data_IF_599601332027
#
_entry.id   IF_599601332027
#
_cell.length_a   1.000
_cell.length_b   1.000
_cell.length_c   1.000
_cell.angle_alpha   90.00
_cell.angle_beta   90.00
_cell.angle_gamma   90.00
#
_symmetry.space_group_name_H-M   'P 1'
#
loop_
_entity.id
_entity.type
_entity.pdbx_description
1 polymer ?
#
# COMPACT_ATOMS: atom_id res chain seq x y z
N UNK A 1 9.58 -12.77 3.97
CA UNK A 1 8.67 -11.76 4.53
C UNK A 1 7.46 -11.74 3.19
N UNK A 2 5.99 -11.48 3.51
CA UNK A 2 5.10 -11.25 2.27
C UNK A 2 4.72 -9.61 2.73
N UNK A 3 5.58 -9.01 2.37
CA UNK A 3 5.58 -7.53 2.58
C UNK A 3 4.98 -7.16 1.07
N UNK A 4 3.77 -6.29 0.61
CA UNK A 4 3.30 -6.10 -1.01
C UNK A 4 4.41 -5.07 -1.77
N UNK A 5 5.48 -4.57 -0.82
CA UNK A 5 6.47 -3.41 -0.89
C UNK A 5 7.76 -4.67 -2.08
N UNK A 6 7.49 -5.75 -1.81
CA UNK A 6 8.16 -6.88 -2.82
C UNK A 6 7.84 -7.25 -3.81
N UNK A 7 6.49 -7.38 -3.71
CA UNK A 7 5.30 -8.04 -5.01
C UNK A 7 6.28 -8.30 -6.40
N UNK A 8 6.61 -6.23 -6.90
CA UNK A 8 6.98 -6.27 -8.04
C UNK A 8 8.63 -6.96 -8.56
N UNK A 9 9.60 -6.99 -6.99
CA UNK A 9 10.81 -7.00 -7.21
C UNK A 9 10.85 -8.99 -7.39
N UNK A 10 9.67 -9.93 -6.64
CA UNK A 10 10.14 -10.91 -6.65
C UNK A 10 9.34 -11.10 -7.67
N UNK A 11 8.63 -10.65 -8.45
CA UNK A 11 7.91 -10.98 -9.94
C UNK A 11 9.08 -10.84 -11.16
N UNK A 12 9.89 -10.45 -10.94
CA UNK A 12 10.68 -9.66 -11.94
C UNK A 12 12.26 -9.78 -11.50
N UNK A 13 12.25 -11.33 -10.48
CA UNK A 13 13.57 -11.97 -10.14
C UNK A 13 14.93 -10.69 -10.24
N UNK A 14 14.18 -9.98 -9.11
CA UNK A 14 15.02 -8.40 -8.56
C UNK A 14 15.17 -8.50 -7.43
N UNK A 15 17.19 -8.85 -7.18
CA UNK A 15 17.54 -8.66 -5.93
C UNK A 15 17.24 -8.09 -4.84
N UNK A 16 16.75 -8.28 -4.08
CA UNK A 16 16.21 -6.83 -2.75
C UNK A 16 17.01 -7.02 -1.70
N UNK A 17 18.27 -6.42 -0.80
CA UNK A 17 18.93 -6.22 0.32
C UNK A 17 17.60 -6.22 1.39
N UNK A 18 18.32 -7.31 2.49
CA UNK A 18 17.10 -6.81 3.61
C UNK A 18 18.41 -6.23 4.80
N UNK A 19 18.28 -5.20 5.21
CA UNK A 19 19.28 -3.86 5.90
C UNK A 19 17.82 -4.24 7.13
N UNK A 20 18.93 -5.51 8.38
CA UNK A 20 18.44 -5.55 9.50
C UNK A 20 18.91 -4.50 10.85
N UNK A 21 19.93 -4.23 10.96
CA UNK A 21 20.56 -3.00 11.81
C UNK A 21 20.31 -2.35 11.77
N UNK A 22 19.58 -1.37 13.02
CA UNK A 22 19.29 -0.29 13.33
C UNK A 22 20.16 1.06 12.77
N UNK A 23 21.52 0.23 12.76
CA UNK A 23 22.23 1.44 12.20
C UNK A 23 22.96 1.34 10.76
N UNK A 24 22.02 0.38 9.80
CA UNK A 24 22.30 0.43 8.22
C UNK A 24 21.26 1.80 7.23
N UNK A 25 19.88 2.31 7.88
CA UNK A 25 19.78 3.61 7.63
C UNK A 25 20.80 4.38 7.48
N UNK A 26 21.94 5.13 8.63
CA UNK A 26 22.86 5.72 8.54
C UNK A 26 24.22 5.44 7.42
N UNK A 27 24.07 3.74 7.59
CA UNK A 27 24.93 3.23 6.45
C UNK A 27 24.51 3.88 4.69
N UNK A 28 23.43 3.28 4.78
CA UNK A 28 22.97 3.63 3.18
C UNK A 28 22.58 5.20 3.33
N UNK A 29 22.13 5.96 3.86
CA UNK A 29 22.12 7.23 3.80
C UNK A 29 23.33 8.21 3.37
N UNK A 30 24.57 7.02 3.67
CA UNK A 30 25.90 8.10 3.71
C UNK A 30 26.39 6.84 2.23
N UNK A 31 26.40 5.85 2.02
CA UNK A 31 27.01 5.50 1.08
C UNK A 31 25.77 5.62 -0.31
N UNK A 32 24.84 5.66 -0.85
CA UNK A 32 24.29 6.13 -1.62
C UNK A 32 24.27 5.00 -3.24
N UNK A 33 26.02 4.88 -3.12
CA UNK A 33 26.04 4.02 -4.17
C UNK A 33 27.41 2.84 -3.95
N UNK A 34 27.79 1.88 -5.03
CA UNK A 34 28.40 0.74 -4.30
C UNK A 34 28.51 0.09 -6.00
N UNK A 35 29.95 0.17 -5.92
CA UNK A 35 30.32 -0.45 -7.18
C UNK A 35 29.63 0.15 -8.62
N UNK A 36 29.46 1.42 -8.53
CA UNK A 36 29.02 2.32 -9.68
C UNK A 36 27.39 2.01 -9.63
N UNK A 37 26.99 1.18 -9.08
CA UNK A 37 25.06 1.16 -8.74
C UNK A 37 24.65 1.55 -7.90
N UNK A 38 23.83 2.77 -8.36
CA UNK A 38 22.81 3.17 -6.95
C UNK A 38 22.47 2.24 -6.31
N UNK A 39 22.26 2.86 -4.69
CA UNK A 39 21.46 1.84 -3.77
C UNK A 39 19.85 2.83 -4.04
N UNK A 40 18.50 2.30 -4.20
CA UNK A 40 17.44 2.80 -3.92
C UNK A 40 16.93 1.99 -3.15
N UNK A 41 15.64 2.80 -2.32
CA UNK A 41 14.91 2.36 -1.52
C UNK A 41 13.31 1.59 -2.15
N UNK A 42 13.16 0.03 -1.57
CA UNK A 42 11.56 -0.68 -2.49
C UNK A 42 10.60 0.02 -1.85
N UNK A 43 10.85 0.73 -0.94
CA UNK A 43 9.29 1.57 -0.60
C UNK A 43 9.25 3.20 -1.06
N UNK A 44 10.59 3.85 -1.82
CA UNK A 44 10.71 5.06 -2.43
C UNK A 44 9.46 4.93 -3.70
N UNK A 45 8.37 6.05 -3.36
CA UNK A 45 7.39 6.35 -3.59
C UNK A 45 7.65 6.48 -5.61
N UNK A 46 8.59 6.81 -5.76
CA UNK A 46 9.33 7.56 -6.83
C UNK A 46 10.07 6.63 -7.47
N UNK A 47 10.48 5.45 -7.52
CA UNK A 47 11.00 4.83 -7.94
C UNK A 47 10.92 4.23 -9.06
N UNK A 48 12.20 4.16 -9.76
CA UNK A 48 11.82 4.02 -11.48
C UNK A 48 12.31 2.40 -11.54
N UNK A 49 10.57 1.78 -12.12
CA UNK A 49 11.42 0.34 -12.30
C UNK A 49 11.46 0.14 -14.01
N UNK A 50 11.68 -1.08 -14.47
CA UNK A 50 11.95 -1.30 -15.83
C UNK A 50 10.76 -1.56 -16.48
N UNK A 51 10.97 -0.91 -17.33
CA UNK A 51 9.27 -0.82 -18.36
C UNK A 51 9.06 -1.88 -19.20
N UNK A 52 9.49 -2.89 -18.89
CA UNK A 52 9.83 -4.12 -19.99
C UNK A 52 8.47 -5.54 -19.41
N UNK A 53 8.10 -5.06 -18.74
CA UNK A 53 7.51 -6.17 -17.62
C UNK A 53 6.01 -6.20 -17.39
N UNK A 54 5.97 -4.60 -17.19
CA UNK A 54 4.69 -4.31 -16.76
C UNK A 54 3.55 -4.00 -17.77
N UNK A 55 4.04 -4.34 -19.06
CA UNK A 55 2.52 -4.70 -19.86
C UNK A 55 1.56 -5.91 -19.76
N UNK A 56 2.02 -7.12 -19.53
CA UNK A 56 1.08 -7.95 -19.54
C UNK A 56 0.18 -7.63 -18.59
N UNK A 57 0.17 -6.95 -16.98
CA UNK A 57 -0.92 -6.76 -16.61
C UNK A 57 -2.08 -6.17 -17.01
N UNK A 58 -1.58 -5.23 -17.85
CA UNK A 58 -2.69 -3.88 -18.29
C UNK A 58 -3.97 -4.34 -19.12
N UNK A 59 -3.86 -5.89 -19.28
CA UNK A 59 -5.57 -6.31 -19.63
C UNK A 59 -6.47 -6.60 -18.96
N UNK A 60 -6.67 -6.30 -17.88
CA UNK A 60 -7.48 -6.50 -16.83
C UNK A 60 -7.45 -5.41 -15.66
N UNK A 61 -7.32 -4.19 -16.36
CA UNK A 61 -7.52 -3.06 -15.49
C UNK A 61 -8.57 -2.30 -15.30
N UNK A 62 -9.06 -2.03 -14.47
CA UNK A 62 -10.26 -1.39 -14.15
C UNK A 62 -10.61 -0.10 -14.87
N UNK A 63 -11.47 0.15 -15.75
CA UNK A 63 -11.41 1.56 -16.68
C UNK A 63 -11.11 2.95 -16.01
N UNK A 64 -10.51 3.76 -16.54
CA UNK A 64 -10.09 5.25 -15.60
C UNK A 64 -11.40 6.02 -14.85
N UNK A 65 -12.21 5.85 -15.60
CA UNK A 65 -13.80 7.04 -15.45
C UNK A 65 -13.71 6.41 -13.87
N UNK A 66 -14.09 4.72 -13.99
CA UNK A 66 -14.74 3.81 -12.88
C UNK A 66 -13.34 3.90 -11.57
N UNK A 67 -12.04 3.49 -12.13
CA UNK A 67 -10.47 3.98 -10.98
C UNK A 67 -11.08 5.65 -10.31
N UNK A 68 -11.06 6.47 -11.08
CA UNK A 68 -11.09 7.84 -10.51
C UNK A 68 -12.33 7.97 -9.60
N UNK A 69 -13.04 7.20 -9.61
CA UNK A 69 -14.44 7.33 -9.09
C UNK A 69 -14.01 6.86 -7.72
N UNK A 70 -13.70 5.64 -7.84
CA UNK A 70 -13.04 4.49 -6.71
C UNK A 70 -12.12 5.66 -5.57
N UNK A 71 -10.82 6.21 -6.18
CA UNK A 71 -9.97 6.85 -5.78
C UNK A 71 -10.54 7.83 -4.70
N UNK A 72 -11.25 8.48 -5.19
CA UNK A 72 -12.27 9.53 -4.98
C UNK A 72 -13.01 9.39 -3.68
N UNK A 73 -13.92 8.26 -3.84
CA UNK A 73 -14.95 7.41 -2.68
C UNK A 73 -13.77 6.72 -1.39
N UNK A 74 -12.38 6.26 -1.98
CA UNK A 74 -11.79 5.97 -0.95
C UNK A 74 -11.03 6.97 -0.33
N UNK A 75 -10.99 8.46 -0.85
CA UNK A 75 -10.27 10.08 -0.35
C UNK A 75 -11.38 10.06 0.58
N UNK A 76 -12.86 10.69 0.14
CA UNK A 76 -13.85 10.81 1.33
C UNK A 76 -13.93 9.81 2.38
N UNK A 77 -14.15 8.26 2.64
CA UNK A 77 -14.06 7.40 3.13
C UNK A 77 -12.82 7.63 4.53
N UNK A 78 -11.47 7.77 3.62
CA UNK A 78 -10.25 7.79 4.76
C UNK A 78 -9.91 9.25 5.64
N UNK A 79 -10.52 9.98 4.66
CA UNK A 79 -10.18 11.52 4.64
C UNK A 79 -8.47 12.01 5.24
N UNK A 80 -8.69 11.99 6.37
CA UNK A 80 -7.56 12.97 7.16
C UNK A 80 -6.42 11.65 7.45
N UNK A 81 -6.82 10.35 7.36
CA UNK A 81 -6.00 9.64 7.63
C UNK A 81 -5.10 8.96 7.29
N UNK A 82 -5.04 9.83 5.51
CA UNK A 82 -4.29 9.41 4.25
C UNK A 82 -3.89 10.76 3.96
N UNK A 83 -2.78 10.69 2.87
CA UNK A 83 -2.07 12.30 2.51
C UNK A 83 -3.12 12.27 0.86
N UNK A 84 -3.14 11.08 -0.03
CA UNK A 84 -3.50 10.79 -1.03
C UNK A 84 -3.79 9.47 -1.27
N UNK A 85 -4.34 9.15 -2.71
CA UNK A 85 -4.99 7.89 -3.34
C UNK A 85 -4.35 7.89 -4.52
N UNK A 86 -3.28 7.05 -4.68
CA UNK A 86 -3.20 7.12 -6.15
C UNK A 86 -2.76 5.44 -6.97
N UNK A 87 -3.03 5.11 -8.16
CA UNK A 87 -2.20 3.81 -8.61
C UNK A 87 -0.92 3.01 -8.26
N UNK A 88 -0.96 2.31 -7.75
CA UNK A 88 0.46 1.83 -7.82
C UNK A 88 1.04 1.07 -9.45
N UNK A 89 2.83 1.47 -9.34
CA UNK A 89 3.21 0.62 -10.38
C UNK A 89 3.85 -0.27 -10.08
N UNK A 90 3.81 -0.70 -8.81
CA UNK A 90 4.56 -1.62 -8.07
C UNK A 90 3.74 -3.39 -7.29
N UNK A 91 2.58 -3.24 -7.50
CA UNK A 91 1.84 -4.09 -6.65
C UNK A 91 1.11 -5.08 -7.98
N UNK A 92 1.48 -6.21 -7.50
CA UNK A 92 1.25 -7.37 -8.42
C UNK A 92 -0.07 -8.25 -7.95
N UNK A 93 0.67 -8.85 -6.92
CA UNK A 93 -0.54 -9.74 -5.72
C UNK A 93 -1.13 -9.11 -5.25
N UNK A 94 -0.96 -7.85 -4.69
CA UNK A 94 -1.64 -7.64 -3.27
C UNK A 94 -2.62 -6.17 -3.72
N UNK A 95 -3.46 -5.94 -2.72
CA UNK A 95 -4.50 -5.48 -3.20
C UNK A 95 -3.78 -3.61 -3.25
N UNK A 96 -3.19 -3.44 -2.56
CA UNK A 96 -2.93 -1.92 -2.08
C UNK A 96 -1.47 -2.11 -0.51
N UNK A 97 -0.90 -0.48 -0.76
CA UNK A 97 0.15 0.01 -0.10
C UNK A 97 0.16 1.07 0.47
N UNK A 98 0.28 1.13 1.98
CA UNK A 98 1.12 2.59 2.54
C UNK A 98 2.47 2.86 1.49
N UNK A 99 2.92 3.87 1.34
CA UNK A 99 4.28 4.69 1.05
C UNK A 99 4.14 5.82 1.32
N UNK A 100 5.64 6.39 2.00
CA UNK A 100 5.96 7.40 2.22
C UNK A 100 6.75 7.89 1.11
N UNK A 101 6.26 9.82 0.78
CA UNK A 101 6.67 10.37 0.06
C UNK A 101 8.24 11.41 0.38
N UNK A 102 8.39 11.30 1.49
CA UNK A 102 9.07 12.18 2.23
C UNK A 102 10.28 10.88 3.15
N UNK A 103 11.14 10.72 2.16
CA UNK A 103 12.14 9.59 2.61
C UNK A 103 13.02 10.38 3.90
N UNK A 104 13.05 11.86 4.45
CA UNK A 104 13.37 12.05 5.63
C UNK A 104 12.54 11.41 6.85
N UNK A 105 11.12 11.90 6.40
CA UNK A 105 10.52 11.94 7.61
C UNK A 105 9.93 10.23 7.57
N UNK A 106 10.32 9.38 6.85
CA UNK A 106 10.19 7.88 6.82
C UNK A 106 11.72 7.17 8.08
N UNK A 107 12.55 7.95 7.77
CA UNK A 107 14.10 7.42 7.94
C UNK A 107 14.00 7.94 9.76
N UNK A 108 13.32 9.14 9.85
CA UNK A 108 12.76 10.07 11.44
C UNK A 108 12.04 9.03 12.03
N UNK A 109 10.94 8.58 11.60
CA UNK A 109 9.78 7.69 12.27
C UNK A 109 10.52 6.15 12.17
N UNK A 110 11.32 5.68 11.39
CA UNK A 110 12.60 4.82 11.50
C UNK A 110 12.77 4.47 13.54
N UNK A 111 13.56 5.66 13.17
CA UNK A 111 14.65 6.60 14.19
C UNK A 111 13.74 6.08 15.70
N UNK A 112 12.42 7.02 15.35
CA UNK A 112 11.41 6.98 16.91
C UNK A 112 11.14 5.95 17.16
N UNK A 113 10.74 4.70 16.51
CA UNK A 113 10.38 3.29 16.56
C UNK A 113 11.35 2.55 17.49
N UNK A 114 12.57 2.76 16.80
CA UNK A 114 13.73 1.68 17.65
C UNK A 114 14.44 2.67 19.09
N UNK A 115 13.92 4.20 19.28
CA UNK A 115 14.36 4.94 20.92
C UNK A 115 13.09 4.48 21.33
N UNK A 116 12.04 4.23 21.05
CA UNK A 116 10.80 3.98 21.72
C UNK A 116 9.99 5.62 21.94
N UNK A 117 10.68 6.23 20.94
CA UNK A 117 9.78 7.72 21.01
C UNK A 117 8.52 7.49 20.47
N UNK A 118 7.15 8.34 21.43
CA UNK A 118 5.96 7.93 21.30
C UNK A 118 5.79 9.62 20.14
N UNK A 119 5.42 9.47 18.73
CA UNK A 119 5.81 10.56 17.61
C UNK A 119 4.04 10.25 16.83
N UNK A 120 3.57 11.22 16.24
CA UNK A 120 2.23 10.93 15.19
C UNK A 120 2.96 10.59 13.98
N UNK A 121 2.29 9.40 13.40
CA UNK A 121 2.81 8.48 12.41
C UNK A 121 2.02 9.59 10.94
N UNK A 122 3.28 10.15 10.38
CA UNK A 122 3.02 10.95 8.88
C UNK A 122 2.16 10.24 8.13
N UNK A 123 0.81 10.96 7.49
CA UNK A 123 0.04 10.58 6.53
C UNK A 123 0.78 10.00 5.83
N UNK A 124 0.23 9.12 5.33
CA UNK A 124 0.83 7.88 3.74
C UNK A 124 0.04 8.13 2.43
N UNK A 125 0.87 8.49 1.87
CA UNK A 125 0.12 7.77 0.04
C UNK A 125 -0.32 6.17 0.35
N UNK A 126 -2.03 6.02 0.15
CA UNK A 126 -2.28 4.67 -0.24
C UNK A 126 -2.54 4.52 -1.54
N UNK A 127 -1.47 3.85 -2.35
CA UNK A 127 -1.26 3.18 -3.62
C UNK A 127 -1.87 1.68 -3.90
N UNK A 128 -3.12 1.80 -4.71
CA UNK A 128 -4.04 0.92 -5.05
C UNK A 128 -3.66 0.08 -6.32
N UNK A 129 -3.91 -1.21 -6.42
CA UNK A 129 -3.62 -2.16 -7.53
C UNK A 129 -4.63 -2.22 -8.32
N UNK A 130 -4.47 -1.69 -9.68
CA UNK A 130 -5.65 -1.50 -10.61
C UNK A 130 -6.36 -2.27 -11.11
N UNK A 131 -5.02 -3.71 -11.18
CA UNK A 131 -5.63 -5.05 -11.71
C UNK A 131 -6.05 -6.20 -10.66
N UNK A 132 -6.08 -5.74 -9.44
CA UNK A 132 -6.60 -6.66 -8.22
C UNK A 132 -7.67 -6.61 -8.10
N UNK A 133 -8.36 -7.99 -8.36
CA UNK A 133 -9.64 -8.34 -8.20
C UNK A 133 -10.57 -7.67 -6.85
N UNK A 134 -10.35 -7.25 -6.01
CA UNK A 134 -10.98 -6.94 -5.14
C UNK A 134 -11.09 -5.25 -5.17
N UNK A 135 -9.95 -4.73 -5.68
CA UNK A 135 -9.86 -3.48 -6.10
C UNK A 135 -11.04 -3.28 -7.35
N UNK A 136 -10.74 -3.41 -8.60
CA UNK A 136 -11.80 -4.11 -9.90
C UNK A 136 -13.30 -4.07 -9.07
N UNK A 137 -13.32 -5.36 -7.86
CA UNK A 137 -14.94 -5.16 -7.63
C UNK A 137 -15.23 -3.93 -6.84
N UNK A 138 -14.72 -3.28 -6.32
CA UNK A 138 -14.94 -2.19 -5.24
C UNK A 138 -15.48 -1.05 -6.66
N UNK A 139 -14.22 -0.74 -7.59
CA UNK A 139 -14.93 0.33 -8.50
C UNK A 139 -15.98 0.32 -9.23
N UNK A 140 -16.49 -1.39 -9.67
CA UNK A 140 -17.55 -1.94 -10.15
C UNK A 140 -18.84 -1.47 -9.46
N UNK A 141 -18.94 -1.86 -8.05
CA UNK A 141 -19.58 -1.36 -6.65
C UNK A 141 -20.69 -0.26 -6.53
N UNK A 142 -19.00 1.17 -6.87
CA UNK A 142 -19.20 1.97 -6.59
C UNK A 142 -19.87 2.67 -8.00
N UNK A 143 -19.58 2.10 -8.84
CA UNK A 143 -20.21 2.64 -10.38
C UNK A 143 -21.78 2.20 -10.24
N UNK A 144 -22.33 0.69 -9.90
CA UNK A 144 -23.40 0.50 -9.89
C UNK A 144 -24.37 1.31 -8.66
N UNK A 145 -23.97 1.96 -7.87
CA UNK A 145 -24.15 2.41 -6.58
C UNK A 145 -24.93 1.48 -5.48
N UNK A 146 -24.16 0.26 -5.56
CA UNK A 146 -24.64 -0.57 -4.66
C UNK A 146 -23.94 -0.40 -3.36
N UNK A 147 -24.49 -1.25 -2.54
CA UNK A 147 -24.42 -1.15 -0.99
C UNK A 147 -23.23 -0.47 -0.63
N UNK A 148 -23.27 0.93 0.00
CA UNK A 148 -22.69 1.51 0.41
C UNK A 148 -21.55 1.15 1.41
N UNK A 149 -22.45 0.85 2.59
CA UNK A 149 -22.13 0.49 4.09
C UNK A 149 -20.53 -1.05 3.57
N UNK A 150 -21.10 -2.16 2.84
CA UNK A 150 -20.25 -2.62 2.22
C UNK A 150 -18.94 -2.40 1.49
N UNK A 151 -19.00 -1.43 1.00
CA UNK A 151 -17.80 -0.76 -0.11
C UNK A 151 -17.01 0.39 1.13
N UNK A 152 -17.85 0.96 1.98
CA UNK A 152 -17.04 1.42 2.84
C UNK A 152 -16.38 0.27 4.15
N UNK A 153 -16.90 -0.43 4.20
CA UNK A 153 -16.43 -1.16 5.12
C UNK A 153 -14.93 -2.16 4.67
N UNK A 154 -14.85 -2.39 3.20
CA UNK A 154 -14.10 -3.08 2.50
C UNK A 154 -13.12 -1.79 2.16
N UNK A 155 -13.10 -0.43 1.94
CA UNK A 155 -12.27 0.45 2.04
C UNK A 155 -11.10 0.70 3.43
N UNK A 156 -11.70 0.35 4.53
CA UNK A 156 -11.66 1.00 5.59
C UNK A 156 -10.85 -0.71 5.92
N UNK A 157 -11.37 -1.51 5.90
CA UNK A 157 -10.22 -3.20 6.32
C UNK A 157 -9.23 -3.28 5.09
N UNK A 158 -8.76 -2.68 3.60
CA UNK A 158 -7.73 -2.48 3.00
C UNK A 158 -6.81 -1.53 3.94
N UNK A 159 -7.26 -0.38 4.36
CA UNK A 159 -6.44 0.30 4.72
C UNK A 159 -5.64 -0.27 5.99
N UNK A 160 -6.58 -0.60 6.70
CA UNK A 160 -6.04 -1.16 8.38
C UNK A 160 -4.94 -2.72 7.66
N UNK A 161 -5.64 -3.39 6.97
CA UNK A 161 -4.62 -4.00 6.71
C UNK A 161 -3.07 -3.61 5.92
N UNK A 162 -3.34 -2.39 5.57
CA UNK A 162 -1.97 -2.03 4.82
C UNK A 162 -1.28 -1.53 6.39
N UNK A 163 -1.63 -0.56 7.17
CA UNK A 163 -1.39 -0.47 8.64
C UNK A 163 -0.59 -1.68 9.08
N UNK A 164 -1.61 -2.72 9.18
CA UNK A 164 -1.25 -3.76 9.59
C UNK A 164 0.51 -4.04 9.69
N UNK A 165 0.22 -4.54 7.88
CA UNK A 165 1.67 -4.74 7.40
C UNK A 165 2.81 -4.04 7.98
N UNK A 166 3.04 -2.39 7.78
CA UNK A 166 3.61 -1.76 7.77
C UNK A 166 3.86 -1.86 9.41
N UNK A 167 3.14 -2.53 10.53
CA UNK A 167 3.52 -2.45 11.83
C UNK A 167 2.95 -1.17 12.49
N UNK A 168 1.86 -0.26 11.77
CA UNK A 168 1.87 0.84 12.07
C UNK A 168 -0.06 0.87 12.80
N UNK A 169 -0.27 0.15 12.48
CA UNK A 169 -1.99 -0.52 13.17
C UNK A 169 -1.81 -0.45 14.66
N UNK A 170 -2.30 0.23 15.41
CA UNK A 170 -2.35 0.94 16.76
C UNK A 170 -3.28 -0.33 18.02
N UNK A 171 -4.09 -0.94 17.08
CA UNK A 171 -5.15 -1.41 17.87
C UNK A 171 -5.96 -2.74 16.52
N UNK A 172 -4.89 -3.49 16.34
CA UNK A 172 -5.90 -4.62 15.34
C UNK A 172 -6.95 -5.31 15.97
N UNK A 173 -7.68 -5.23 17.39
CA UNK A 173 -9.17 -5.80 17.86
C UNK A 173 -9.86 -4.96 17.28
N UNK A 174 -10.01 -3.56 16.52
CA UNK A 174 -10.77 -2.68 16.45
C UNK A 174 -11.15 -3.00 14.85
N UNK A 175 -10.36 -4.10 14.09
CA UNK A 175 -10.73 -4.78 13.14
C UNK A 175 -11.89 -6.10 13.33
N UNK A 176 -12.29 -6.63 14.12
CA UNK A 176 -12.67 -7.72 14.11
C UNK A 176 -14.13 -7.90 13.73
N UNK A 177 -14.92 -6.07 13.99
CA UNK A 177 -15.89 -6.09 13.99
C UNK A 177 -16.34 -6.28 12.57
N UNK A 178 -15.05 -5.42 11.64
CA UNK A 178 -15.44 -5.43 10.39
C UNK A 178 -15.44 -6.55 10.09
N UNK A 179 -13.90 -7.29 9.96
CA UNK A 179 -13.96 -8.42 9.66
C UNK A 179 -15.05 -9.19 9.35
N UNK A 180 -16.03 -9.56 10.52
CA UNK A 180 -17.12 -10.39 11.14
C UNK A 180 -17.80 -9.89 9.96
N UNK A 181 -18.85 -8.78 9.97
CA UNK A 181 -19.27 -8.32 8.62
C UNK A 181 -19.01 -8.72 7.44
N UNK A 182 -17.49 -8.30 6.91
CA UNK A 182 -17.36 -8.70 5.49
C UNK A 182 -17.34 -10.10 5.28
N UNK A 183 -17.01 -11.10 6.62
CA UNK A 183 -17.06 -12.34 5.92
C UNK A 183 -18.93 -12.76 5.99
N UNK A 184 -19.66 -12.46 6.98
CA UNK A 184 -20.93 -12.93 6.99
C UNK A 184 -21.58 -11.99 5.47
N UNK A 185 -21.43 -11.17 4.73
CA UNK A 185 -21.71 -10.54 3.39
C UNK A 185 -20.70 -11.73 2.22
N UNK A 186 -19.64 -12.22 2.68
CA UNK A 186 -19.24 -13.16 1.62
C UNK A 186 -19.82 -14.30 1.63
N UNK A 187 -20.43 -14.90 3.20
CA UNK A 187 -21.03 -16.19 3.08
C UNK A 187 -22.97 -16.08 2.45
N UNK A 188 -22.90 -15.01 2.60
CA UNK A 188 -24.67 -15.15 2.53
C UNK A 188 -24.69 -14.59 0.74
N UNK A 189 -23.77 -14.57 0.16
CA UNK A 189 -24.36 -14.60 -1.41
C UNK A 189 -23.95 -15.59 -2.01
N UNK A 190 -24.07 -17.33 -1.42
CA UNK A 190 -24.14 -18.03 -1.58
C UNK A 190 -25.73 -18.66 -2.13
#
# INVERSE_FOLDING_TARGET
>A
ARSPHLDYFRANDIEVLYLVDPIDSFMVGSLREYSGKQLQNVDDSNLELPKDKAEAQKAAEVPQEEYDKLQKRVTDVLGDRIKSVRESKQLVNSPCRLVSDDAFERDMERIRRITGEEGETSKRVLELNRSHPIVASLAHKIESGSDTELINATIEQLFDNALLLEGLHKNPADMVERIQKLMAAAVGKG
#
